data_IF_065513079029
#
_entry.id   IF_065513079029
#
_cell.length_a   1.000
_cell.length_b   1.000
_cell.length_c   1.000
_cell.angle_alpha   90.00
_cell.angle_beta   90.00
_cell.angle_gamma   90.00
#
_symmetry.space_group_name_H-M   'P 1'
#
loop_
_entity.id
_entity.type
_entity.pdbx_description
1 polymer ?
#
# COMPACT_ATOMS: atom_id res chain seq x y z
N UNK A 1 -18.42 -1.68 -3.42
CA UNK A 1 -17.82 -2.06 -4.90
C UNK A 1 -16.35 -1.40 -4.98
N UNK A 2 -15.53 -1.77 -5.30
CA UNK A 2 -13.97 -1.00 -5.12
C UNK A 2 -13.79 -0.97 -6.74
N UNK A 3 -13.32 -0.11 -7.64
CA UNK A 3 -13.02 0.20 -8.69
C UNK A 3 -11.50 -1.15 -8.99
N UNK A 4 -11.58 -1.75 -10.33
CA UNK A 4 -10.01 -2.76 -10.07
C UNK A 4 -9.18 -1.94 -10.97
N UNK A 5 -7.82 -1.76 -10.95
CA UNK A 5 -7.14 -1.13 -11.96
C UNK A 5 -7.01 -1.91 -13.00
N UNK A 6 -7.22 -1.52 -14.29
CA UNK A 6 -6.75 -2.45 -15.37
C UNK A 6 -6.48 -1.58 -15.89
N UNK A 7 -5.45 -0.70 -15.83
CA UNK A 7 -4.63 0.26 -16.72
C UNK A 7 -5.18 1.81 -17.56
N UNK A 8 -6.07 1.58 -17.13
CA UNK A 8 -6.95 2.66 -18.18
C UNK A 8 -7.68 3.87 -17.21
N UNK A 9 -7.86 3.37 -15.77
CA UNK A 9 -8.71 4.19 -14.86
C UNK A 9 -7.60 4.67 -13.37
N UNK A 10 -6.49 4.76 -13.70
CA UNK A 10 -5.57 5.03 -13.00
C UNK A 10 -6.03 6.06 -11.72
N UNK A 11 -6.14 7.10 -12.71
CA UNK A 11 -6.85 8.32 -11.37
C UNK A 11 -7.96 7.48 -10.88
N UNK A 12 -9.12 7.19 -11.35
CA UNK A 12 -9.85 6.97 -10.53
C UNK A 12 -9.97 5.44 -9.46
N UNK A 13 -8.95 4.97 -10.15
CA UNK A 13 -8.95 4.09 -9.08
C UNK A 13 -7.69 4.56 -7.64
N UNK A 14 -6.74 5.79 -8.27
CA UNK A 14 -6.04 6.50 -7.35
C UNK A 14 -6.66 7.01 -6.32
N UNK A 15 -7.96 7.51 -6.26
CA UNK A 15 -8.84 8.33 -5.56
C UNK A 15 -9.63 7.89 -4.69
N UNK A 16 -9.90 6.66 -5.24
CA UNK A 16 -10.95 5.58 -4.29
C UNK A 16 -10.40 5.12 -3.06
N UNK A 17 -8.93 4.16 -3.61
CA UNK A 17 -7.42 3.72 -2.93
C UNK A 17 -7.35 4.50 -1.80
N UNK A 18 -6.91 5.75 -1.85
CA UNK A 18 -6.35 6.55 -1.24
C UNK A 18 -8.02 7.35 0.29
N UNK A 19 -8.86 7.43 -0.53
CA UNK A 19 -10.40 7.77 0.36
C UNK A 19 -10.11 6.35 1.28
N UNK A 20 -10.28 4.73 0.75
CA UNK A 20 -9.98 3.78 1.58
C UNK A 20 -8.66 3.81 2.69
N UNK A 21 -8.03 3.89 2.17
CA UNK A 21 -6.47 4.11 3.21
C UNK A 21 -6.44 5.16 3.74
N UNK A 22 -7.19 6.09 3.79
CA UNK A 22 -7.11 7.07 4.79
C UNK A 22 -9.00 7.11 5.83
N UNK A 23 -9.99 6.15 5.15
CA UNK A 23 -10.76 6.09 6.29
C UNK A 23 -10.14 4.95 7.11
N UNK A 24 -8.85 4.33 6.88
CA UNK A 24 -8.24 2.94 8.00
C UNK A 24 -6.92 3.96 8.45
N UNK A 25 -6.50 5.30 8.83
CA UNK A 25 -5.59 5.82 9.09
C UNK A 25 -4.02 5.36 8.78
N UNK A 26 -4.24 4.92 7.34
CA UNK A 26 -2.95 4.26 6.83
C UNK A 26 -2.22 5.17 5.87
N UNK A 27 -2.40 6.22 5.22
CA UNK A 27 -2.22 6.88 4.76
C UNK A 27 -0.55 7.23 4.85
N UNK A 28 -0.25 7.01 6.02
CA UNK A 28 1.37 7.47 6.38
C UNK A 28 2.17 6.45 5.65
N UNK A 29 1.55 5.16 5.87
CA UNK A 29 2.22 3.62 5.28
C UNK A 29 2.29 4.13 3.53
N UNK A 30 1.21 4.68 2.86
CA UNK A 30 1.18 4.80 1.17
C UNK A 30 1.87 5.79 0.87
N UNK A 31 1.89 6.89 1.64
CA UNK A 31 3.15 7.92 0.96
C UNK A 31 4.32 8.12 1.31
N UNK A 32 4.60 7.01 2.64
CA UNK A 32 5.86 6.85 2.90
C UNK A 32 6.44 7.92 3.84
N UNK A 33 5.47 8.50 4.94
CA UNK A 33 5.86 9.55 5.67
C UNK A 33 5.75 8.86 6.71
N UNK A 34 5.33 7.48 7.07
CA UNK A 34 5.60 6.58 7.79
C UNK A 34 7.22 5.60 7.62
N UNK A 35 8.18 6.25 7.57
CA UNK A 35 9.13 5.38 7.38
C UNK A 35 9.18 4.12 8.35
N UNK A 36 10.47 3.08 7.53
CA UNK A 36 10.50 1.56 8.37
C UNK A 36 11.07 2.29 9.50
N UNK A 37 10.65 1.70 10.90
CA UNK A 37 11.37 2.10 11.60
C UNK A 37 12.76 1.61 11.68
N UNK A 38 14.14 2.16 12.70
CA UNK A 38 15.04 1.69 12.62
C UNK A 38 15.32 0.44 13.28
N UNK A 39 16.80 -0.22 13.23
CA UNK A 39 16.64 -1.43 13.84
C UNK A 39 16.99 -1.52 15.35
N UNK A 40 16.53 -0.56 15.54
CA UNK A 40 16.59 0.41 17.35
C UNK A 40 15.62 0.37 17.99
N UNK A 41 14.88 0.43 16.98
CA UNK A 41 13.15 1.11 17.11
C UNK A 41 12.69 -0.22 18.51
N UNK A 42 11.75 0.26 18.92
CA UNK A 42 11.07 -1.50 19.90
C UNK A 42 10.47 -2.25 18.63
N UNK A 43 10.56 -3.43 19.42
CA UNK A 43 10.05 -4.42 18.48
C UNK A 43 8.17 -4.27 18.41
N UNK A 44 7.54 -3.88 19.03
CA UNK A 44 6.50 -3.51 18.62
C UNK A 44 6.23 -2.43 17.89
N UNK A 45 6.85 -0.95 17.42
CA UNK A 45 6.69 -0.31 16.72
C UNK A 45 7.26 -0.83 15.90
N UNK A 46 8.29 -2.00 15.29
CA UNK A 46 8.36 -2.64 14.05
C UNK A 46 7.29 -3.40 13.30
N UNK A 47 7.20 -4.47 14.39
CA UNK A 47 6.02 -5.35 14.02
C UNK A 47 4.70 -4.82 13.67
N UNK A 48 4.35 -3.39 14.25
CA UNK A 48 3.28 -2.87 13.87
C UNK A 48 3.02 -2.11 12.44
N UNK A 49 4.11 -1.38 12.43
CA UNK A 49 4.89 -0.93 10.68
C UNK A 49 4.92 -2.15 10.21
N UNK A 50 5.46 -3.00 10.15
CA UNK A 50 5.13 -4.25 9.49
C UNK A 50 4.14 -4.84 8.76
N UNK A 51 3.23 -4.84 10.05
CA UNK A 51 1.72 -5.50 9.91
C UNK A 51 1.02 -4.43 8.80
N UNK A 52 0.91 -3.22 9.27
CA UNK A 52 0.29 -2.30 8.05
C UNK A 52 0.66 -2.04 6.65
N UNK A 53 2.04 -2.08 6.40
CA UNK A 53 2.71 -2.21 4.88
C UNK A 53 2.38 -3.20 4.56
N UNK A 54 2.61 -4.74 4.78
CA UNK A 54 1.83 -5.57 4.59
C UNK A 54 0.04 -5.92 4.13
N UNK A 55 -0.71 -5.48 5.19
CA UNK A 55 -2.13 -5.01 4.76
C UNK A 55 -2.19 -4.32 3.58
N UNK A 56 -1.30 -2.97 3.52
CA UNK A 56 -1.86 -2.63 2.39
C UNK A 56 -1.47 -2.83 0.83
N UNK A 57 -0.12 -3.61 0.92
CA UNK A 57 0.34 -4.34 0.02
C UNK A 57 -0.81 -5.28 -0.52
N UNK A 58 -1.20 -6.01 0.47
CA UNK A 58 -2.00 -6.92 0.36
C UNK A 58 -3.59 -6.38 -0.75
N UNK A 59 -4.11 -5.18 0.05
CA UNK A 59 -5.20 -4.03 -0.92
C UNK A 59 -4.93 -3.82 -1.94
N UNK A 60 -3.28 -3.30 -2.17
CA UNK A 60 -2.72 -2.91 -3.49
C UNK A 60 -3.21 -4.28 -4.44
N UNK A 61 -2.67 -5.30 -4.09
CA UNK A 61 -2.63 -6.46 -4.81
C UNK A 61 -3.67 -7.16 -5.60
N UNK A 62 -4.75 -7.32 -4.28
CA UNK A 62 -6.17 -7.24 -4.62
C UNK A 62 -7.41 -6.36 -5.62
N UNK A 63 -6.72 -5.06 -5.68
CA UNK A 63 -7.79 -4.23 -6.05
C UNK A 63 -6.68 -3.60 -7.89
N UNK A 64 -5.98 -4.29 -8.08
CA UNK A 64 -5.22 -4.34 -9.54
C UNK A 64 -5.55 -5.50 -10.37
N UNK A 65 -5.65 -5.61 -11.67
CA UNK A 65 -5.77 -6.79 -12.40
C UNK A 65 -3.78 -7.21 -12.38
N UNK A 66 -4.51 -8.81 -12.63
CA UNK A 66 -3.20 -9.80 -12.70
C UNK A 66 -2.25 -9.29 -12.89
N UNK A 67 -2.49 -8.66 -14.47
CA UNK A 67 -0.85 -8.56 -15.20
C UNK A 67 -0.20 -7.79 -14.46
N UNK A 68 -0.83 -6.06 -13.61
CA UNK A 68 -0.09 -5.11 -12.64
C UNK A 68 0.36 -6.18 -11.21
N UNK A 69 -0.63 -6.61 -11.10
CA UNK A 69 0.01 -7.44 -9.98
C UNK A 69 1.48 -8.38 -10.08
N UNK A 70 1.34 -8.58 -10.86
CA UNK A 70 2.63 -9.26 -11.74
C UNK A 70 3.89 -8.64 -11.25
N UNK A 71 4.12 -7.14 -12.03
CA UNK A 71 4.84 -6.18 -12.61
C UNK A 71 5.41 -5.70 -10.60
N UNK A 72 4.25 -5.98 -9.83
CA UNK A 72 4.62 -5.06 -8.74
C UNK A 72 4.99 -6.10 -7.63
N UNK A 73 5.32 -7.57 -8.24
CA UNK A 73 5.99 -8.68 -6.90
C UNK A 73 7.99 -8.35 -6.47
N UNK A 74 8.31 -7.05 -7.05
CA UNK A 74 9.67 -7.12 -6.15
C UNK A 74 9.47 -6.05 -5.87
N UNK A 75 8.77 -5.39 -5.06
CA UNK A 75 8.64 -4.48 -4.16
C UNK A 75 8.17 -4.94 -3.08
N UNK A 76 9.09 -4.44 -1.67
CA UNK A 76 8.58 -4.78 -0.46
C UNK A 76 8.10 -4.13 0.25
N UNK A 77 7.66 -2.46 -0.09
CA UNK A 77 7.15 -1.63 0.46
C UNK A 77 5.99 -1.41 -0.11
N UNK A 78 5.05 -0.69 0.34
CA UNK A 78 3.57 0.09 -0.08
C UNK A 78 4.12 1.16 -0.76
N UNK A 79 5.33 2.14 -0.07
CA UNK A 79 5.59 3.63 -1.12
C UNK A 79 6.06 3.04 -2.27
N UNK A 80 7.08 1.70 -2.33
CA UNK A 80 7.49 1.71 -3.63
C UNK A 80 6.85 1.06 -4.52
N UNK A 81 5.55 0.57 -4.20
CA UNK A 81 4.27 -0.10 -5.23
C UNK A 81 3.77 1.45 -5.53
N UNK A 82 3.33 2.10 -4.63
CA UNK A 82 2.85 3.14 -4.80
C UNK A 82 3.50 3.97 -6.02
N UNK A 83 4.62 4.85 -5.90
CA UNK A 83 5.35 5.70 -6.40
C UNK A 83 5.80 5.63 -7.80
#
# INVERSE_FOLDING_TARGET
MSVRLTGRNFPLWEFQFRIFVQGRRMTGILDGTSSRPADDANDKEKADWETNNALVIFWILSSVDPGIALSLRGFSTTHSMWS
#
